data_IF_449742574620
#
_entry.id   IF_449742574620
#
_cell.length_a   1.000
_cell.length_b   1.000
_cell.length_c   1.000
_cell.angle_alpha   90.00
_cell.angle_beta   90.00
_cell.angle_gamma   90.00
#
_symmetry.space_group_name_H-M   'P 1'
#
loop_
_entity.id
_entity.type
_entity.pdbx_description
1 polymer ?
#
# COMPACT_ATOMS: atom_id res chain seq x y z
N UNK A 1 -2.01 14.13 35.29
CA UNK A 1 -0.65 14.19 34.39
C UNK A 1 -0.30 12.57 34.60
N UNK A 2 -1.49 11.37 34.93
CA UNK A 2 -0.82 9.80 34.97
C UNK A 2 -2.05 9.35 33.53
N UNK A 3 -3.16 9.97 32.91
CA UNK A 3 -4.24 9.73 32.02
C UNK A 3 -3.46 9.83 30.40
N UNK A 4 -2.52 10.10 30.32
CA UNK A 4 -1.34 10.48 28.49
C UNK A 4 -0.81 8.92 28.53
N UNK A 5 -0.40 8.36 29.68
CA UNK A 5 0.30 7.21 29.44
C UNK A 5 -0.06 5.70 28.97
N UNK A 6 -1.59 6.06 29.48
CA UNK A 6 -2.07 4.68 28.98
C UNK A 6 -2.99 4.67 27.40
N UNK A 7 -3.17 5.55 26.72
CA UNK A 7 -4.16 5.67 25.50
C UNK A 7 -3.10 5.74 24.65
N UNK A 8 -1.89 6.03 24.35
CA UNK A 8 -0.69 6.15 23.73
C UNK A 8 -0.20 4.72 22.99
N UNK A 9 -0.89 4.14 23.83
CA UNK A 9 -0.39 2.60 23.00
C UNK A 9 -1.07 2.27 22.16
N UNK A 10 -2.32 2.61 22.06
CA UNK A 10 -3.29 1.86 21.05
C UNK A 10 -3.50 2.73 19.72
N UNK A 11 -2.71 4.01 19.72
CA UNK A 11 -2.14 5.22 18.70
C UNK A 11 -0.53 4.70 18.06
N UNK A 12 -0.29 3.74 18.94
CA UNK A 12 1.40 2.93 18.64
C UNK A 12 0.89 1.67 17.97
N UNK A 13 -0.25 0.89 18.21
CA UNK A 13 -1.03 -0.37 17.85
C UNK A 13 -1.11 -0.04 16.39
N UNK A 14 -1.68 1.15 15.91
CA UNK A 14 -2.38 1.13 14.55
C UNK A 14 -1.14 1.72 13.80
N UNK A 15 0.30 2.20 14.46
CA UNK A 15 1.15 3.00 13.70
C UNK A 15 2.32 2.16 14.71
N UNK A 16 2.36 1.18 14.49
CA UNK A 16 3.35 0.37 15.63
C UNK A 16 4.38 -0.21 14.77
N UNK A 17 6.00 1.19 14.81
CA UNK A 17 7.07 1.28 14.64
C UNK A 17 8.06 0.78 14.84
N UNK A 18 8.20 -0.11 15.34
CA UNK A 18 9.87 -1.03 15.55
C UNK A 18 10.54 0.46 16.39
N UNK A 19 10.82 0.12 17.72
CA UNK A 19 11.64 1.82 17.96
C UNK A 19 13.01 0.70 17.93
N UNK A 20 13.57 0.30 17.10
CA UNK A 20 14.88 -0.09 17.27
C UNK A 20 16.01 0.78 17.04
N UNK A 21 16.96 1.48 18.51
CA UNK A 21 18.05 2.06 17.66
C UNK A 21 18.79 1.85 16.75
N UNK A 22 19.23 2.29 15.88
CA UNK A 22 19.67 2.03 14.87
C UNK A 22 20.67 3.41 15.10
N UNK A 23 22.00 2.47 15.55
CA UNK A 23 23.31 3.58 15.70
C UNK A 23 23.29 3.87 14.35
N UNK A 24 23.54 4.91 13.81
CA UNK A 24 24.01 5.41 12.28
C UNK A 24 25.63 5.69 12.66
N UNK A 25 26.28 4.88 12.00
CA UNK A 25 27.09 5.31 11.23
C UNK A 25 27.19 5.62 10.47
N UNK A 26 26.64 6.94 10.01
CA UNK A 26 26.92 7.19 8.43
C UNK A 26 28.51 7.24 8.33
N UNK A 27 28.45 6.56 7.12
CA UNK A 27 29.42 6.91 5.91
C UNK A 27 28.87 7.28 5.02
N UNK A 28 29.42 8.52 5.01
CA UNK A 28 29.73 9.43 3.36
C UNK A 28 30.07 7.98 2.34
N UNK A 29 29.13 8.36 1.71
CA UNK A 29 29.76 7.39 0.12
C UNK A 29 28.68 8.14 -1.02
N UNK A 30 29.35 8.60 -1.24
CA UNK A 30 29.20 9.47 -2.63
C UNK A 30 27.78 9.37 -3.62
N UNK A 31 27.43 10.03 -3.20
CA UNK A 31 26.00 10.26 -3.88
C UNK A 31 26.23 10.26 -5.54
N UNK A 32 26.02 9.27 -6.08
CA UNK A 32 26.20 9.05 -7.49
C UNK A 32 25.39 9.92 -8.52
N UNK A 33 25.43 10.64 -9.23
CA UNK A 33 24.57 10.89 -10.76
C UNK A 33 23.34 10.57 -10.84
N UNK A 34 22.49 9.26 -10.56
CA UNK A 34 22.23 8.52 -10.20
C UNK A 34 20.48 9.40 -9.53
N UNK A 35 21.28 9.82 -8.14
CA UNK A 35 19.82 10.38 -7.38
C UNK A 35 19.70 11.46 -7.59
N UNK A 36 20.65 12.64 -8.51
CA UNK A 36 19.90 13.86 -8.99
C UNK A 36 19.16 13.82 -10.29
N UNK A 37 19.29 13.16 -10.57
CA UNK A 37 17.79 12.99 -12.13
C UNK A 37 16.71 11.99 -11.25
N UNK A 38 16.41 11.44 -10.43
CA UNK A 38 15.39 10.95 -9.46
C UNK A 38 14.52 12.20 -8.77
N UNK A 39 15.79 13.42 -8.07
CA UNK A 39 15.02 14.17 -7.60
C UNK A 39 14.59 15.21 -8.27
N UNK A 40 14.83 15.33 -9.73
CA UNK A 40 14.38 16.26 -10.91
C UNK A 40 13.00 15.65 -11.43
N UNK A 41 13.09 14.54 -11.38
CA UNK A 41 11.76 13.73 -11.55
C UNK A 41 10.63 13.74 -10.84
N UNK A 42 10.45 14.13 -9.87
CA UNK A 42 9.45 14.27 -8.67
C UNK A 42 8.36 14.86 -9.12
N UNK A 43 8.34 15.94 -10.27
CA UNK A 43 7.36 16.72 -10.40
C UNK A 43 6.43 16.08 -11.57
N UNK A 44 6.70 15.13 -11.93
CA UNK A 44 5.55 13.87 -13.17
C UNK A 44 4.27 13.94 -12.34
N UNK A 45 3.84 13.20 -11.12
CA UNK A 45 2.69 12.52 -10.69
C UNK A 45 1.88 14.18 -10.36
N UNK A 46 0.46 13.12 -11.21
CA UNK A 46 -0.65 14.63 -11.38
C UNK A 46 -1.76 13.93 -10.26
N UNK A 47 -2.24 14.45 -9.60
CA UNK A 47 -3.62 14.16 -8.86
C UNK A 47 -4.79 14.31 -9.01
N UNK A 48 -5.58 13.70 -9.18
CA UNK A 48 -7.24 13.99 -9.96
C UNK A 48 -8.14 13.17 -8.69
N UNK A 49 -9.30 13.79 -8.69
CA UNK A 49 -10.67 12.91 -8.12
C UNK A 49 -10.97 12.75 -9.10
N UNK A 50 -11.33 11.36 -8.99
CA UNK A 50 -12.34 10.83 -10.03
C UNK A 50 -13.46 10.01 -9.57
N UNK A 51 -14.61 9.85 -10.32
CA UNK A 51 -15.40 9.17 -10.03
C UNK A 51 -15.92 8.40 -10.94
N UNK A 52 -15.91 6.71 -10.51
CA UNK A 52 -16.39 5.44 -10.64
C UNK A 52 -17.41 5.01 -9.98
N UNK A 53 -18.05 4.58 -10.56
CA UNK A 53 -19.65 4.13 -10.39
C UNK A 53 -20.08 4.89 -8.95
N UNK A 54 -20.43 6.39 -9.47
CA UNK A 54 -20.65 6.98 -8.56
C UNK A 54 -20.02 7.69 -7.38
N UNK A 55 -19.07 6.66 -7.02
CA UNK A 55 -17.74 7.00 -5.86
C UNK A 55 -16.71 7.94 -6.16
N UNK A 56 -16.35 9.22 -5.77
CA UNK A 56 -15.31 9.37 -5.30
C UNK A 56 -13.88 9.20 -4.91
N UNK A 57 -12.54 9.37 -5.48
CA UNK A 57 -11.71 8.67 -5.02
C UNK A 57 -10.58 9.60 -5.80
N UNK A 58 -9.32 9.70 -4.80
CA UNK A 58 -8.13 9.98 -5.25
C UNK A 58 -7.93 8.95 -6.38
N UNK A 59 -6.45 9.64 -7.62
CA UNK A 59 -5.83 9.01 -8.63
C UNK A 59 -4.61 10.13 -8.56
N UNK A 60 -3.65 9.09 -8.27
CA UNK A 60 -2.13 9.21 -8.94
C UNK A 60 -1.65 9.07 -10.13
N UNK A 61 -1.62 9.61 -11.36
CA UNK A 61 -1.13 9.08 -12.52
C UNK A 61 0.33 9.95 -12.91
N UNK A 62 0.63 9.10 -13.83
CA UNK A 62 1.99 9.15 -14.57
C UNK A 62 2.21 8.62 -15.80
N UNK A 63 2.35 9.80 -16.53
CA UNK A 63 2.18 9.34 -18.13
C UNK A 63 3.14 8.82 -18.79
N UNK A 64 3.42 7.95 -19.28
CA UNK A 64 4.61 7.91 -20.29
C UNK A 64 4.34 8.39 -21.78
N UNK A 65 4.85 8.68 -22.93
CA UNK A 65 4.51 9.35 -24.03
C UNK A 65 4.52 7.98 -25.00
N UNK A 66 5.29 6.85 -24.56
CA UNK A 66 4.78 5.88 -25.60
C UNK A 66 4.83 4.61 -24.65
N UNK A 67 3.94 3.80 -23.97
CA UNK A 67 4.06 2.90 -22.66
C UNK A 67 3.87 1.80 -23.71
N UNK A 68 4.67 0.69 -23.23
CA UNK A 68 4.73 -0.55 -23.34
C UNK A 68 3.96 -1.39 -21.98
N UNK A 69 3.35 -1.10 -21.11
CA UNK A 69 2.65 -1.45 -20.19
C UNK A 69 2.31 -0.68 -19.21
N UNK A 70 1.20 -0.86 -18.54
CA UNK A 70 0.62 -0.08 -17.85
C UNK A 70 0.66 -0.22 -15.89
N UNK A 71 1.37 0.18 -15.18
CA UNK A 71 1.16 -0.04 -13.99
C UNK A 71 0.21 0.16 -13.36
N UNK A 72 -0.91 -0.52 -12.73
CA UNK A 72 -1.95 -0.12 -11.75
C UNK A 72 -1.46 -0.70 -10.48
N UNK A 73 -1.44 0.33 -9.13
CA UNK A 73 -1.42 0.07 -7.86
C UNK A 73 -2.27 0.53 -7.02
N UNK A 74 -2.33 -1.06 -6.42
CA UNK A 74 -3.35 -0.63 -5.36
C UNK A 74 -2.98 -0.77 -4.17
N UNK A 75 -3.46 0.39 -3.25
CA UNK A 75 -2.66 0.30 -1.85
C UNK A 75 -2.99 -0.05 -0.85
N UNK A 76 -2.11 -0.30 0.57
CA UNK A 76 -2.78 -1.01 1.74
C UNK A 76 -4.06 -0.37 2.13
N UNK A 77 -4.12 -0.68 3.48
CA UNK A 77 -5.18 0.51 4.49
C UNK A 77 -4.38 0.66 5.41
N UNK A 78 -4.32 2.06 5.29
CA UNK A 78 -5.06 3.04 4.84
C UNK A 78 -4.78 3.08 3.54
N UNK A 79 -5.95 3.04 2.31
CA UNK A 79 -6.09 3.14 0.85
C UNK A 79 -5.15 5.21 0.34
N UNK A 80 -4.38 5.35 1.12
CA UNK A 80 -4.43 6.77 0.79
C UNK A 80 -2.83 6.77 0.15
N UNK A 81 -3.25 7.07 -1.16
CA UNK A 81 -1.90 7.07 -2.58
C UNK A 81 -1.42 7.97 -2.25
N UNK A 82 -1.08 9.34 -1.84
CA UNK A 82 -0.42 10.10 -1.11
C UNK A 82 1.35 9.54 -0.33
N UNK A 83 0.16 8.33 0.31
CA UNK A 83 1.93 7.75 1.06
C UNK A 83 3.03 7.23 0.00
N UNK A 84 2.02 6.82 -1.36
CA UNK A 84 3.17 6.03 -2.77
C UNK A 84 3.87 7.15 -3.34
N UNK A 85 3.67 8.31 -2.99
CA UNK A 85 4.44 9.14 -3.97
C UNK A 85 5.69 9.02 -4.77
N UNK A 86 6.39 8.83 -3.56
CA UNK A 86 7.73 8.78 -3.87
C UNK A 86 8.78 7.59 -4.04
N UNK A 87 7.55 6.51 -3.99
CA UNK A 87 7.57 5.01 -4.59
C UNK A 87 7.48 4.92 -5.92
N UNK A 88 6.24 5.51 -6.36
CA UNK A 88 5.71 5.71 -7.46
C UNK A 88 6.50 6.68 -9.01
N UNK A 89 6.84 7.89 -8.09
CA UNK A 89 7.23 8.43 -9.05
C UNK A 89 9.00 7.94 -8.82
N UNK A 90 9.61 7.05 -7.99
CA UNK A 90 11.03 6.30 -8.41
C UNK A 90 10.76 5.07 -8.91
N UNK A 91 9.67 4.38 -8.89
CA UNK A 91 9.45 3.82 -10.07
C UNK A 91 9.08 3.41 -11.37
N UNK A 92 8.75 4.97 -11.65
CA UNK A 92 8.49 5.49 -13.66
C UNK A 92 9.94 5.91 -13.85
N UNK A 93 10.64 6.21 -12.98
CA UNK A 93 12.40 6.70 -13.32
C UNK A 93 12.71 5.65 -13.53
N UNK A 94 12.71 4.60 -13.05
CA UNK A 94 13.76 3.50 -13.17
C UNK A 94 12.99 2.22 -13.94
N UNK A 95 11.93 2.71 -14.47
CA UNK A 95 11.35 1.47 -16.04
C UNK A 95 11.61 2.47 -16.86
N UNK A 96 12.34 3.65 -16.95
CA UNK A 96 12.83 4.66 -18.00
C UNK A 96 12.14 5.10 -19.28
N UNK A 97 10.57 5.51 -18.43
CA UNK A 97 9.35 6.16 -19.07
C UNK A 97 8.57 5.09 -19.89
N UNK A 98 9.16 3.50 -20.15
CA UNK A 98 8.93 2.78 -20.50
C UNK A 98 7.07 1.97 -20.01
N UNK A 99 6.76 2.74 -18.62
CA UNK A 99 5.51 2.42 -18.59
C UNK A 99 4.27 4.01 -18.03
N UNK A 100 2.87 3.91 -17.81
CA UNK A 100 2.30 4.44 -17.25
C UNK A 100 2.09 4.20 -16.07
N UNK A 101 2.15 4.84 -15.41
CA UNK A 101 1.59 4.38 -13.71
C UNK A 101 0.53 5.19 -13.55
N UNK A 102 -0.67 4.52 -12.67
CA UNK A 102 -1.87 4.77 -11.94
C UNK A 102 -1.91 3.96 -10.70
N UNK A 103 -2.10 5.19 -10.16
CA UNK A 103 -1.91 4.31 -8.27
C UNK A 103 -3.81 4.69 -7.97
N UNK A 104 -4.92 3.88 -7.43
CA UNK A 104 -6.11 4.14 -7.10
C UNK A 104 -6.07 4.06 -5.23
N UNK A 105 -6.81 5.15 -5.08
CA UNK A 105 -7.13 5.03 -3.81
C UNK A 105 -8.30 4.02 -3.14
N UNK A 106 -8.61 4.07 -2.25
CA UNK A 106 -9.97 3.19 -1.31
C UNK A 106 -10.60 4.09 -0.95
N UNK A 107 -12.22 3.91 -1.66
CA UNK A 107 -13.18 5.00 -1.34
C UNK A 107 -13.66 5.29 0.24
N UNK A 108 -13.88 6.52 0.09
CA UNK A 108 -14.12 7.24 1.32
C UNK A 108 -12.71 7.02 2.55
N UNK A 109 -12.16 7.06 1.76
CA UNK A 109 -10.51 7.18 2.65
C UNK A 109 -9.55 8.87 1.96
N UNK A 110 -10.53 9.84 1.41
CA UNK A 110 -9.97 10.59 0.88
C UNK A 110 -9.98 12.11 1.69
N UNK A 111 -9.44 12.98 1.58
CA UNK A 111 -9.52 14.22 2.30
C UNK A 111 -10.63 14.57 2.70
N UNK A 112 -11.68 14.50 1.62
CA UNK A 112 -13.07 14.96 1.96
C UNK A 112 -13.88 14.03 2.20
N UNK A 113 -14.99 13.94 2.97
CA UNK A 113 -16.17 13.21 3.43
C UNK A 113 -16.90 12.79 2.20
N UNK A 114 -16.89 12.80 1.02
CA UNK A 114 -17.44 12.79 -0.31
C UNK A 114 -18.81 11.55 -0.15
N UNK A 115 -18.91 10.55 0.41
CA UNK A 115 -19.79 9.54 0.49
C UNK A 115 -20.58 9.45 1.86
N UNK A 116 -20.41 11.00 2.42
CA UNK A 116 -21.26 11.46 3.58
C UNK A 116 -20.93 10.31 4.75
N UNK A 117 -20.37 9.60 5.35
CA UNK A 117 -20.43 8.91 6.35
C UNK A 117 -20.09 7.28 6.05
N UNK A 118 -20.68 6.73 4.54
CA UNK A 118 -20.80 5.37 4.63
C UNK A 118 -19.64 4.94 4.85
N UNK A 119 -19.58 3.60 4.79
CA UNK A 119 -18.50 2.50 4.96
C UNK A 119 -18.34 1.80 3.98
N UNK A 120 -17.64 1.28 3.58
CA UNK A 120 -17.30 0.39 2.77
C UNK A 120 -16.17 -1.06 2.78
N UNK A 121 -16.81 -2.34 2.69
CA UNK A 121 -16.16 -3.22 2.75
C UNK A 121 -15.02 -3.62 2.06
N UNK A 122 -14.24 -4.37 2.16
CA UNK A 122 -13.30 -4.93 1.11
C UNK A 122 -13.76 -5.56 0.01
N UNK A 123 -15.04 -6.30 -0.14
CA UNK A 123 -15.63 -6.74 -1.38
C UNK A 123 -15.85 -4.98 -2.21
N UNK A 124 -16.53 -4.37 -1.76
CA UNK A 124 -16.88 -2.99 -2.23
C UNK A 124 -15.66 -2.24 -2.81
N UNK A 125 -14.75 -1.95 -2.36
CA UNK A 125 -13.38 -1.70 -2.47
C UNK A 125 -12.64 -2.60 -3.58
N UNK A 126 -12.82 -4.02 -3.60
CA UNK A 126 -12.09 -4.61 -4.85
C UNK A 126 -13.31 -4.28 -6.05
N UNK A 127 -14.77 -4.27 -6.10
CA UNK A 127 -15.67 -4.10 -7.28
C UNK A 127 -15.37 -2.89 -7.46
N UNK A 128 -15.06 -1.86 -6.38
CA UNK A 128 -14.92 -0.55 -7.34
C UNK A 128 -13.47 -0.60 -8.40
N UNK A 129 -12.05 -1.68 -7.87
CA UNK A 129 -10.98 -1.35 -8.54
C UNK A 129 -11.42 -2.41 -9.88
N UNK A 130 -12.22 -2.99 -9.80
CA UNK A 130 -12.78 -3.85 -11.08
C UNK A 130 -13.65 -3.07 -12.06
N UNK A 131 -14.46 -2.45 -11.13
CA UNK A 131 -15.01 -1.14 -12.21
C UNK A 131 -14.17 -0.22 -12.60
N UNK A 132 -13.25 0.10 -12.05
CA UNK A 132 -12.14 1.54 -12.83
C UNK A 132 -11.32 0.87 -13.67
N UNK A 133 -11.17 -0.31 -13.95
CA UNK A 133 -10.59 -1.19 -15.05
C UNK A 133 -11.43 -1.47 -16.05
N UNK A 134 -12.85 -1.78 -15.90
CA UNK A 134 -14.04 -1.71 -16.87
C UNK A 134 -14.15 -0.57 -17.57
N UNK A 135 -13.81 0.76 -16.51
CA UNK A 135 -14.42 2.14 -17.17
C UNK A 135 -12.92 3.36 -17.62
N UNK A 136 -11.88 2.92 -17.11
CA UNK A 136 -11.19 4.23 -17.01
C UNK A 136 -10.01 3.40 -17.73
N UNK A 137 -9.85 2.12 -17.88
CA UNK A 137 -8.48 1.40 -18.45
C UNK A 137 -8.98 0.45 -19.31
N UNK A 138 -10.29 0.83 -20.33
CA UNK A 138 -11.29 0.30 -21.22
C UNK A 138 -10.11 0.17 -22.45
N UNK A 139 -9.44 1.34 -23.04
CA UNK A 139 -8.94 1.22 -24.45
C UNK A 139 -7.81 1.88 -24.02
N UNK A 140 -6.88 0.88 -22.48
CA UNK A 140 -5.25 0.83 -22.70
C UNK A 140 -5.16 -0.82 -23.09
N UNK A 141 -4.70 -0.29 -24.20
CA UNK A 141 -4.10 -1.80 -25.37
C UNK A 141 -3.03 -2.30 -24.67
N UNK A 142 -2.27 -1.78 -23.81
CA UNK A 142 -0.87 -2.76 -23.10
C UNK A 142 -1.25 -3.45 -22.15
N UNK A 143 -0.01 -4.19 -21.86
CA UNK A 143 -0.80 -5.48 -20.94
C UNK A 143 -0.49 -4.38 -19.42
N UNK A 144 -1.22 -4.60 -18.40
CA UNK A 144 -1.28 -4.19 -17.05
C UNK A 144 -0.85 -5.22 -16.19
N UNK A 145 0.21 -4.46 -15.46
CA UNK A 145 1.29 -4.96 -14.54
C UNK A 145 0.22 -4.49 -13.33
N UNK A 146 -0.12 -5.42 -12.26
CA UNK A 146 -0.74 -5.31 -10.93
C UNK A 146 0.25 -5.22 -9.95
N UNK A 147 0.93 -4.27 -8.85
CA UNK A 147 1.38 -3.77 -8.05
C UNK A 147 0.45 -3.45 -6.94
N UNK A 148 0.32 -4.46 -5.61
CA UNK A 148 -0.33 -4.58 -4.79
C UNK A 148 0.76 -4.49 -3.16
N UNK A 149 0.05 -3.57 -2.29
CA UNK A 149 0.71 -3.32 -0.89
C UNK A 149 -0.29 -3.80 0.11
N UNK A 150 0.02 -5.14 1.19
CA UNK A 150 -0.60 -5.12 2.04
C UNK A 150 -1.79 -5.77 1.83
N UNK A 151 -2.92 -5.44 1.95
CA UNK A 151 -4.60 -6.06 1.60
C UNK A 151 -4.96 -5.44 0.18
N UNK A 152 -3.72 -4.85 -0.33
CA UNK A 152 -4.22 -4.46 -1.71
C UNK A 152 -3.09 -5.45 -2.79
N UNK A 153 -2.44 -6.57 -2.51
CA UNK A 153 -2.25 -7.79 -2.86
C UNK A 153 -2.92 -8.92 -3.13
N UNK A 154 -4.16 -8.89 -2.14
CA UNK A 154 -5.28 -9.75 -2.45
C UNK A 154 -6.44 -8.96 -2.96
N UNK A 155 -6.20 -7.75 -2.94
CA UNK A 155 -7.33 -6.69 -3.99
C UNK A 155 -6.76 -7.46 -5.36
N UNK A 156 -5.68 -7.07 -5.95
CA UNK A 156 -4.43 -7.28 -6.75
C UNK A 156 -4.55 -8.79 -7.30
N UNK A 157 -4.68 -9.97 -6.33
CA UNK A 157 -4.85 -10.78 -6.70
C UNK A 157 -6.22 -11.52 -7.12
N UNK A 158 -6.90 -10.57 -6.80
CA UNK A 158 -8.46 -10.72 -7.25
C UNK A 158 -8.94 -10.33 -8.58
N UNK A 159 -8.44 -8.96 -8.66
CA UNK A 159 -8.89 -8.45 -9.98
C UNK A 159 -7.46 -9.49 -11.28
N UNK A 160 -6.79 -9.89 -10.68
CA UNK A 160 -6.07 -10.76 -11.55
C UNK A 160 -7.05 -12.04 -12.12
N UNK A 161 -7.35 -12.28 -11.41
CA UNK A 161 -8.53 -14.00 -11.71
C UNK A 161 -9.42 -13.51 -12.47
N UNK A 162 -9.43 -11.95 -12.39
CA UNK A 162 -11.00 -11.46 -13.17
C UNK A 162 -10.49 -11.33 -14.59
N UNK A 163 -9.35 -10.39 -14.74
CA UNK A 163 -8.97 -10.02 -16.29
C UNK A 163 -7.66 -11.18 -16.43
N UNK A 164 -7.35 -12.12 -16.43
CA UNK A 164 -6.47 -12.82 -17.05
C UNK A 164 -5.99 -12.47 -18.13
N UNK A 165 -6.83 -12.09 -19.23
CA UNK A 165 -6.17 -11.59 -20.76
C UNK A 165 -5.42 -10.37 -20.79
N UNK A 166 -5.76 -9.35 -19.82
CA UNK A 166 -5.40 -7.77 -19.77
C UNK A 166 -3.92 -7.69 -18.60
N UNK A 167 -4.11 -9.01 -17.51
CA UNK A 167 -3.20 -8.94 -16.62
C UNK A 167 -2.17 -9.40 -17.02
N UNK A 168 -0.88 -9.06 -17.15
CA UNK A 168 0.58 -10.03 -17.98
C UNK A 168 1.76 -10.02 -16.23
N UNK A 169 1.71 -9.31 -15.40
CA UNK A 169 2.33 -9.80 -14.09
C UNK A 169 1.86 -8.86 -12.62
N UNK A 170 1.63 -9.70 -11.89
CA UNK A 170 0.65 -9.40 -10.19
C UNK A 170 2.22 -9.69 -9.53
N UNK A 171 2.62 -8.14 -8.88
CA UNK A 171 3.73 -7.82 -8.02
C UNK A 171 2.86 -7.82 -6.52
N UNK A 172 2.98 -8.44 -5.23
CA UNK A 172 2.32 -8.76 -4.05
C UNK A 172 3.31 -8.34 -3.18
N UNK A 173 3.67 -6.84 -2.72
CA UNK A 173 4.35 -6.45 -1.47
C UNK A 173 3.51 -5.93 -0.22
N UNK A 174 4.66 -6.93 0.72
CA UNK A 174 4.27 -7.15 2.25
C UNK A 174 2.76 -7.89 2.47
N UNK A 175 2.27 -8.92 1.40
CA UNK A 175 1.06 -9.11 1.43
C UNK A 175 0.54 -9.23 2.45
N UNK A 176 -0.60 -9.31 2.61
CA UNK A 176 -1.83 -9.71 3.60
C UNK A 176 -2.69 -10.43 2.73
N UNK A 177 -2.77 -11.72 2.66
CA UNK A 177 -3.34 -12.94 2.42
C UNK A 177 -4.10 -13.70 3.46
N UNK A 178 -3.43 -13.40 4.66
CA UNK A 178 -4.30 -14.62 5.53
C UNK A 178 -3.66 -13.92 6.53
N UNK A 179 -4.98 -13.97 8.20
CA UNK A 179 -5.04 -13.54 9.39
C UNK A 179 -3.64 -14.58 10.32
N UNK A 180 -2.82 -13.59 10.90
CA UNK A 180 -2.08 -14.08 11.43
C UNK A 180 -2.70 -14.76 12.88
N UNK A 181 -3.02 -15.52 13.34
CA UNK A 181 -3.26 -15.77 14.77
C UNK A 181 -2.59 -15.67 15.89
N UNK A 182 -0.59 -15.47 15.74
CA UNK A 182 0.05 -15.58 17.18
C UNK A 182 -0.25 -13.84 17.05
N UNK A 183 0.02 -13.03 15.81
CA UNK A 183 0.04 -11.72 15.80
C UNK A 183 -0.55 -11.04 17.01
N UNK A 184 -0.53 -10.26 18.07
CA UNK A 184 -0.98 -9.98 19.26
C UNK A 184 -1.84 -8.69 18.17
N UNK A 185 -0.85 -7.75 17.48
CA UNK A 185 -1.07 -6.79 16.31
C UNK A 185 -2.74 -6.49 15.86
N UNK A 186 -2.44 -7.93 15.13
CA UNK A 186 -3.57 -8.34 14.35
C UNK A 186 -4.71 -8.55 15.16
N UNK A 187 -4.65 -9.16 16.82
CA UNK A 187 -6.11 -9.42 17.57
C UNK A 187 -6.21 -7.99 17.80
N UNK A 188 -5.95 -6.90 18.26
CA UNK A 188 -6.43 -5.87 19.12
C UNK A 188 -6.79 -5.12 17.79
N UNK A 189 -6.47 -5.33 16.69
CA UNK A 189 -7.14 -4.48 15.80
C UNK A 189 -8.16 -4.98 15.45
N UNK A 190 -8.22 -6.55 15.36
CA UNK A 190 -9.51 -6.96 14.77
C UNK A 190 -10.77 -6.66 15.63
N UNK A 191 -10.01 -7.11 17.43
CA UNK A 191 -11.38 -6.19 18.47
C UNK A 191 -11.80 -5.30 18.33
N UNK A 192 -10.82 -3.62 17.74
CA UNK A 192 -11.12 -2.79 17.71
C UNK A 192 -11.79 -2.51 16.29
N UNK A 193 -11.86 -3.31 15.79
CA UNK A 193 -12.23 -3.36 14.27
C UNK A 193 -13.87 -3.83 14.64
N UNK A 194 -13.97 -4.67 15.10
CA UNK A 194 -15.16 -5.43 15.22
C UNK A 194 -16.09 -4.89 16.66
N UNK A 195 -15.47 -3.99 17.14
CA UNK A 195 -16.35 -3.23 17.99
C UNK A 195 -17.07 -1.92 17.63
N UNK A 196 -18.31 -1.35 17.34
CA UNK A 196 -18.83 0.11 17.05
C UNK A 196 -18.47 0.89 18.21
N UNK A 197 -18.23 0.54 19.39
CA UNK A 197 -17.80 1.57 20.53
C UNK A 197 -16.67 1.82 20.30
N UNK A 198 -16.07 1.07 20.32
CA UNK A 198 -14.20 1.02 19.93
C UNK A 198 -13.71 1.97 19.09
N UNK A 199 -14.43 0.84 17.56
CA UNK A 199 -14.11 1.90 16.58
C UNK A 199 -14.25 3.43 16.90
N UNK A 200 -16.00 3.70 16.99
CA UNK A 200 -16.37 4.94 16.96
C UNK A 200 -15.86 5.73 17.91
N UNK A 201 -14.92 5.77 19.08
CA UNK A 201 -13.95 6.10 19.69
C UNK A 201 -12.95 6.66 19.23
N UNK A 202 -12.06 5.39 18.60
CA UNK A 202 -10.88 5.91 18.64
C UNK A 202 -10.85 6.73 17.38
N UNK A 203 -12.03 6.75 16.28
CA UNK A 203 -12.28 7.86 15.26
C UNK A 203 -12.57 9.19 15.93
N UNK A 204 -13.51 9.44 16.63
CA UNK A 204 -13.49 10.40 17.18
C UNK A 204 -12.18 11.37 17.72
N UNK A 205 -11.35 10.22 18.45
CA UNK A 205 -9.96 10.54 19.37
C UNK A 205 -8.93 11.35 18.08
N UNK A 206 -8.86 10.55 16.64
CA UNK A 206 -8.03 11.10 15.92
C UNK A 206 -8.72 12.46 14.96
N UNK A 207 -9.87 12.25 15.03
CA UNK A 207 -10.67 13.65 14.59
C UNK A 207 -10.21 15.01 15.33
N UNK A 208 -11.12 14.43 16.38
CA UNK A 208 -9.93 15.60 17.88
C UNK A 208 -8.30 16.26 17.04
N UNK A 209 -7.23 15.06 16.94
CA UNK A 209 -6.50 15.64 16.67
C UNK A 209 -6.26 16.48 15.15
N UNK A 210 -6.99 15.59 14.37
CA UNK A 210 -6.93 16.24 12.99
C UNK A 210 -7.49 17.58 12.93
N UNK A 211 -8.20 18.56 14.57
CA UNK A 211 -8.90 19.49 13.86
C UNK A 211 -7.97 20.76 14.19
N UNK A 212 -6.85 20.03 15.06
CA UNK A 212 -5.33 20.57 15.38
C UNK A 212 -4.54 21.63 14.53
N UNK A 213 -4.37 23.36 14.45
CA UNK A 213 -3.73 23.45 13.12
C UNK A 213 -2.63 22.24 12.99
N UNK A 214 -2.47 22.65 11.41
CA UNK A 214 -1.65 21.85 10.86
C UNK A 214 -0.03 21.67 11.60
N UNK A 215 0.73 23.05 11.56
CA UNK A 215 1.62 22.68 11.97
C UNK A 215 2.05 21.81 13.17
N UNK A 216 1.03 21.55 14.06
CA UNK A 216 0.72 21.24 15.46
C UNK A 216 0.75 19.79 15.57
N UNK A 217 -0.66 19.44 14.15
CA UNK A 217 -0.43 17.92 13.79
C UNK A 217 0.69 17.40 13.65
N UNK A 218 1.47 18.31 12.89
CA UNK A 218 3.05 17.96 11.86
C UNK A 218 3.52 17.92 12.89
N UNK A 219 4.03 18.33 13.84
CA UNK A 219 4.82 18.41 15.15
C UNK A 219 4.52 17.20 15.93
N UNK A 220 2.94 16.38 16.30
CA UNK A 220 2.71 15.53 16.98
C UNK A 220 3.11 14.00 15.93
N UNK A 221 2.89 14.18 15.02
CA UNK A 221 3.11 13.04 13.62
C UNK A 221 4.41 12.61 13.84
N UNK A 222 5.36 14.02 13.78
CA UNK A 222 6.82 13.71 13.26
C UNK A 222 7.49 13.11 14.67
N UNK A 223 7.14 13.37 15.64
CA UNK A 223 7.11 13.27 17.41
C UNK A 223 6.85 11.45 17.61
N UNK A 224 5.62 11.17 17.40
CA UNK A 224 4.81 9.78 17.53
C UNK A 224 5.74 8.79 16.25
N UNK A 225 5.58 9.11 14.91
CA UNK A 225 5.78 8.02 14.05
C UNK A 225 7.58 7.88 13.86
N UNK A 226 8.00 9.16 14.66
CA UNK A 226 9.53 9.20 14.05
C UNK A 226 10.24 10.32 13.06
N UNK A 227 11.69 10.72 12.72
CA UNK A 227 12.16 11.77 12.22
C UNK A 227 12.11 10.95 10.67
N UNK A 228 11.74 9.13 10.29
CA UNK A 228 12.29 8.67 9.50
C UNK A 228 10.76 9.01 8.33
N UNK A 229 9.82 9.63 8.81
CA UNK A 229 9.25 9.39 7.39
C UNK A 229 9.41 10.88 6.44
N UNK A 230 8.82 10.42 5.10
CA UNK A 230 9.06 11.66 4.60
C UNK A 230 8.09 12.70 4.87
N UNK A 231 8.02 14.27 3.79
CA UNK A 231 7.64 14.68 3.77
C UNK A 231 5.90 14.78 3.28
N UNK A 232 6.40 14.15 2.03
CA UNK A 232 4.44 13.72 1.56
C UNK A 232 4.08 12.49 2.48
N UNK A 233 4.40 11.82 3.22
CA UNK A 233 3.68 10.24 4.03
C UNK A 233 3.23 11.09 5.18
N UNK A 234 4.44 12.60 5.82
CA UNK A 234 3.59 12.88 7.23
C UNK A 234 2.13 14.01 6.80
N UNK A 235 2.36 14.60 5.27
CA UNK A 235 1.53 15.61 4.88
C UNK A 235 0.19 14.46 4.80
N UNK A 236 0.42 12.75 4.24
CA UNK A 236 -0.59 12.01 3.46
C UNK A 236 -1.45 12.34 4.88
N UNK A 237 -1.04 11.37 6.33
CA UNK A 237 -1.44 11.54 7.55
C UNK A 237 -2.18 12.40 8.42
N UNK A 238 -1.56 14.03 8.06
CA UNK A 238 -2.65 14.76 8.70
C UNK A 238 -3.44 14.81 7.66
N UNK A 239 -3.63 15.07 6.44
CA UNK A 239 -4.77 15.51 5.29
C UNK A 239 -5.70 14.31 5.42
N UNK A 240 -5.46 13.36 5.33
CA UNK A 240 -6.48 11.98 4.75
C UNK A 240 -6.84 11.09 6.22
N UNK A 241 -5.66 10.70 6.89
CA UNK A 241 -6.13 10.03 8.14
C UNK A 241 -6.50 10.35 9.42
N UNK A 242 -5.95 11.81 9.23
CA UNK A 242 -6.48 12.58 10.88
C UNK A 242 -8.26 12.94 10.82
N UNK A 243 -8.81 11.94 9.86
CA UNK A 243 -10.57 12.30 9.77
C UNK A 243 -10.84 11.37 10.07
N UNK A 244 -12.51 11.76 10.96
CA UNK A 244 -13.51 10.44 11.32
C UNK A 244 -13.72 9.57 10.22
N UNK A 245 -13.86 10.10 8.95
CA UNK A 245 -14.63 9.36 8.10
C UNK A 245 -13.80 8.25 7.77
N UNK A 246 -12.30 8.66 7.68
CA UNK A 246 -11.49 8.09 6.91
C UNK A 246 -11.03 6.95 7.70
N UNK A 247 -11.19 7.11 9.59
CA UNK A 247 -10.40 5.86 10.19
C UNK A 247 -11.92 5.11 10.78
N UNK A 248 -13.37 5.98 10.51
CA UNK A 248 -14.30 4.45 10.33
C UNK A 248 -13.87 3.85 8.95
N UNK A 249 -13.81 4.43 8.05
CA UNK A 249 -13.87 3.71 6.81
C UNK A 249 -12.68 2.41 7.01
N UNK A 250 -11.41 2.91 7.17
CA UNK A 250 -10.37 2.13 8.06
C UNK A 250 -10.62 0.40 8.63
N UNK A 251 -11.23 0.79 9.71
CA UNK A 251 -11.84 0.29 10.58
C UNK A 251 -12.68 -0.78 10.04
N UNK A 252 -13.79 -0.36 9.49
CA UNK A 252 -14.75 -0.86 9.08
C UNK A 252 -14.23 -2.25 7.99
N UNK A 253 -13.42 -1.92 7.08
CA UNK A 253 -12.82 -2.44 5.74
C UNK A 253 -11.89 -3.45 6.51
N UNK A 254 -10.97 -3.19 7.52
CA UNK A 254 -10.07 -4.31 8.11
C UNK A 254 -11.33 -4.99 8.57
N UNK A 255 -12.22 -5.09 9.54
CA UNK A 255 -12.61 -5.77 10.03
C UNK A 255 -13.53 -7.19 8.68
N UNK A 256 -13.87 -6.72 7.69
CA UNK A 256 -13.91 -7.17 6.55
C UNK A 256 -13.09 -8.18 5.91
N UNK A 257 -11.69 -7.21 6.30
CA UNK A 257 -10.54 -7.98 5.74
C UNK A 257 -10.35 -9.46 6.66
N UNK A 258 -10.30 -9.08 8.22
CA UNK A 258 -10.23 -10.10 8.72
C UNK A 258 -11.36 -11.66 8.57
N UNK A 259 -12.54 -10.97 8.36
CA UNK A 259 -13.72 -11.78 7.85
C UNK A 259 -12.92 -12.71 6.45
N UNK A 260 -12.62 -12.01 5.75
CA UNK A 260 -12.44 -12.61 4.34
C UNK A 260 -10.75 -13.39 4.18
N UNK A 261 -9.89 -12.94 5.13
CA UNK A 261 -9.02 -13.09 4.70
C UNK A 261 -8.70 -14.93 6.02
N UNK A 262 -9.55 -15.21 6.97
CA UNK A 262 -9.77 -16.51 7.84
C UNK A 262 -10.13 -17.30 6.54
N UNK A 263 -10.57 -17.18 5.65
CA UNK A 263 -10.55 -18.58 4.63
C UNK A 263 -9.24 -18.37 4.14
N UNK A 264 -9.30 -19.90 3.04
CA UNK A 264 -8.06 -20.51 2.55
C UNK A 264 -7.59 -19.72 1.34
N UNK A 265 -6.57 -19.28 1.34
CA UNK A 265 -5.70 -18.58 0.08
C UNK A 265 -6.41 -19.18 -1.73
N UNK A 266 -6.62 -19.00 -2.12
CA UNK A 266 -6.77 -19.59 -3.83
C UNK A 266 -5.57 -20.22 -4.35
N UNK A 267 -5.12 -21.52 -3.52
CA UNK A 267 -3.63 -22.14 -4.29
C UNK A 267 -3.90 -22.20 -5.43
N UNK A 268 -4.98 -22.84 -6.01
CA UNK A 268 -5.49 -23.54 -7.27
C UNK A 268 -4.85 -22.17 -8.04
N UNK A 269 -5.51 -21.32 -8.10
CA UNK A 269 -5.33 -20.01 -8.76
C UNK A 269 -3.55 -19.33 -8.78
N UNK A 270 -3.40 -19.38 -7.11
CA UNK A 270 -1.67 -19.07 -7.52
C UNK A 270 -0.50 -19.80 -8.09
N UNK A 271 -1.12 -21.03 -8.08
CA UNK A 271 0.37 -22.53 -9.02
C UNK A 271 -0.20 -22.48 -10.42
N UNK A 272 -1.32 -22.19 -11.07
CA UNK A 272 -1.76 -21.89 -12.65
C UNK A 272 -1.29 -20.52 -12.71
N UNK A 273 -1.21 -19.65 -12.09
CA UNK A 273 -0.04 -18.00 -12.58
C UNK A 273 0.88 -18.25 -11.63
N UNK A 274 1.87 -18.78 -11.56
CA UNK A 274 2.92 -19.09 -10.83
C UNK A 274 3.91 -17.86 -11.46
N UNK A 275 3.75 -17.93 -12.72
CA UNK A 275 4.77 -17.61 -13.50
C UNK A 275 4.95 -15.71 -13.66
N UNK A 276 3.51 -15.75 -13.62
CA UNK A 276 3.00 -14.47 -13.70
C UNK A 276 2.77 -13.36 -12.61
N UNK A 277 3.42 -14.14 -11.23
CA UNK A 277 3.15 -13.64 -10.27
C UNK A 277 4.65 -13.48 -8.90
N UNK A 278 4.96 -12.62 -8.49
CA UNK A 278 5.97 -12.34 -7.76
C UNK A 278 5.21 -11.52 -6.12
N UNK A 279 6.11 -12.28 -4.73
CA UNK A 279 6.17 -11.58 -3.69
C UNK A 279 7.01 -11.31 -2.98
N UNK A 280 7.17 -10.22 -2.09
CA UNK A 280 8.34 -9.52 -1.32
C UNK A 280 7.42 -9.90 0.07
N UNK A 281 8.28 -9.99 0.58
CA UNK A 281 7.97 -9.95 2.54
C UNK A 281 9.17 -9.09 3.12
N UNK A 282 8.62 -8.77 4.12
CA UNK A 282 9.11 -8.31 5.36
C UNK A 282 9.99 -9.18 6.11
N UNK A 283 10.77 -9.30 6.53
CA UNK A 283 11.55 -9.88 7.88
C UNK A 283 10.90 -9.71 9.48
N UNK A 284 10.29 -8.50 9.75
CA UNK A 284 9.58 -8.30 11.31
C UNK A 284 8.19 -7.97 10.90
N UNK A 285 7.34 -8.21 9.69
CA UNK A 285 6.04 -8.28 9.25
C UNK A 285 5.17 -8.95 9.68
N UNK A 286 4.37 -7.77 10.53
CA UNK A 286 3.00 -8.47 11.61
C UNK A 286 1.83 -9.01 10.31
N UNK A 287 1.52 -8.63 9.15
CA UNK A 287 0.66 -8.67 8.52
C UNK A 287 1.01 -10.16 7.51
N UNK A 288 2.17 -9.85 7.09
CA UNK A 288 2.84 -10.79 6.34
C UNK A 288 4.02 -11.31 6.55
N UNK A 289 3.42 -12.46 7.63
CA UNK A 289 4.78 -12.90 8.41
C UNK A 289 5.63 -14.37 7.52
N UNK A 290 6.79 -14.18 7.39
CA UNK A 290 7.90 -15.22 7.23
C UNK A 290 6.77 -17.14 6.85
N UNK A 291 6.59 -16.99 8.02
CA UNK A 291 4.95 -18.33 7.87
C UNK A 291 4.12 -18.48 6.78
N UNK A 292 4.04 -17.42 6.19
CA UNK A 292 2.56 -16.95 4.80
C UNK A 292 3.90 -17.38 4.23
N UNK A 293 5.50 -16.85 4.35
CA UNK A 293 6.11 -17.22 3.13
C UNK A 293 6.33 -18.35 2.31
N UNK A 294 6.68 -19.15 3.75
CA UNK A 294 6.80 -20.70 3.44
C UNK A 294 5.63 -21.51 3.40
N UNK A 295 4.46 -20.90 3.90
CA UNK A 295 3.14 -21.50 3.13
C UNK A 295 3.35 -20.93 1.06
N UNK A 296 3.16 -20.03 0.91
CA UNK A 296 3.25 -19.84 -0.42
C UNK A 296 4.36 -20.71 -0.97
N UNK A 297 5.52 -20.71 -0.36
CA UNK A 297 6.76 -21.62 -0.69
C UNK A 297 6.45 -23.09 -1.75
N UNK A 298 5.79 -23.74 -0.33
CA UNK A 298 5.22 -25.15 0.15
C UNK A 298 3.96 -25.26 -1.33
N UNK A 299 3.08 -24.41 -1.20
CA UNK A 299 1.62 -24.38 -2.03
C UNK A 299 1.53 -24.55 -3.46
N UNK A 300 2.73 -23.55 -3.98
CA UNK A 300 2.90 -22.85 -4.70
C UNK A 300 4.45 -23.11 -5.53
N UNK A 301 4.82 -23.96 -5.19
CA UNK A 301 6.17 -24.42 -5.91
C UNK A 301 6.77 -23.98 -7.46
N UNK A 302 7.57 -23.33 -7.23
CA UNK A 302 8.11 -21.99 -8.41
C UNK A 302 7.48 -20.54 -8.49
N UNK A 303 6.95 -20.71 -7.28
CA UNK A 303 7.27 -18.95 -7.15
C UNK A 303 7.70 -18.14 -7.37
N UNK A 304 7.68 -16.73 -7.56
CA UNK A 304 8.88 -15.91 -6.94
C UNK A 304 8.80 -15.35 -5.71
N UNK A 305 9.60 -15.61 -5.17
CA UNK A 305 9.77 -14.79 -3.80
C UNK A 305 11.18 -14.72 -3.07
N UNK A 306 10.58 -13.14 -2.35
CA UNK A 306 11.77 -12.53 -2.06
C UNK A 306 11.61 -12.00 -0.50
N UNK A 307 12.45 -11.91 0.24
CA UNK A 307 12.36 -11.12 1.14
C UNK A 307 13.60 -10.10 1.82
N UNK A 308 12.98 -9.12 1.79
CA UNK A 308 13.40 -7.49 2.28
C UNK A 308 14.22 -7.42 3.24
N UNK A 309 15.28 -7.30 3.46
CA UNK A 309 16.68 -8.12 4.60
C UNK A 309 17.04 -6.56 4.80
N UNK A 310 16.68 -5.27 4.12
CA UNK A 310 17.44 -4.14 5.13
C UNK A 310 16.41 -3.21 5.87
N UNK A 311 15.36 -4.30 6.67
CA UNK A 311 14.62 -3.93 7.47
C UNK A 311 13.75 -3.33 7.88
N UNK A 312 13.62 -2.56 6.46
CA UNK A 312 12.16 -1.50 5.73
C UNK A 312 11.03 -2.19 7.00
N UNK A 313 9.95 -1.61 7.25
CA UNK A 313 8.63 -2.12 7.99
C UNK A 313 7.78 -2.28 6.92
N UNK A 314 6.58 -2.69 7.47
CA UNK A 314 5.46 -2.87 6.39
C UNK A 314 4.96 -1.62 5.72
N UNK A 315 5.52 -0.46 6.52
CA UNK A 315 5.14 1.10 5.52
C UNK A 315 6.26 1.32 5.07
N UNK A 316 7.61 0.86 3.61
CA UNK A 316 8.34 1.02 3.15
C UNK A 316 8.28 2.40 2.64
N UNK A 317 7.17 2.82 1.97
CA UNK A 317 6.36 3.68 1.22
C UNK A 317 6.62 5.20 2.10
N UNK A 318 6.95 5.04 3.65
CA UNK A 318 6.48 6.44 4.53
C UNK A 318 8.12 7.08 4.79
N UNK A 319 9.01 5.91 4.20
CA UNK A 319 10.17 6.17 4.07
C UNK A 319 11.25 6.50 2.38
N UNK A 320 11.90 8.17 2.31
CA UNK A 320 12.50 8.25 1.13
C UNK A 320 13.22 6.53 0.58
N UNK A 321 14.23 6.06 2.08
CA UNK A 321 15.17 4.62 1.62
C UNK A 321 14.48 3.72 0.99
N UNK A 322 13.09 3.74 1.93
CA UNK A 322 12.05 2.32 1.34
C UNK A 322 11.26 2.26 0.29
N UNK A 323 11.20 3.59 -0.12
CA UNK A 323 10.31 3.62 -1.10
C UNK A 323 10.98 3.39 -1.96
N UNK A 324 12.63 3.85 -2.38
CA UNK A 324 13.69 3.78 -3.38
C UNK A 324 14.00 2.52 -3.54
N UNK A 325 14.34 1.30 -2.17
CA UNK A 325 14.85 0.19 -2.52
C UNK A 325 13.49 -0.82 -2.99
N UNK A 326 12.05 -0.84 -2.48
CA UNK A 326 11.11 -1.49 -3.44
C UNK A 326 11.04 -0.96 -4.38
N UNK A 327 10.83 0.49 -5.00
CA UNK A 327 10.88 0.84 -6.43
C UNK A 327 12.05 -0.18 -7.21
N UNK A 328 13.15 0.27 -7.02
CA UNK A 328 14.04 -0.76 -7.48
C UNK A 328 14.02 -2.15 -7.79
N UNK A 329 13.37 -2.73 -6.32
CA UNK A 329 12.99 -4.72 -6.48
C UNK A 329 12.15 -4.88 -7.57
N UNK A 330 10.94 -3.89 -7.42
CA UNK A 330 9.81 -4.09 -8.55
C UNK A 330 10.44 -3.99 -9.91
N UNK A 331 10.91 -2.67 -10.20
CA UNK A 331 11.12 -2.08 -11.91
C UNK A 331 12.14 -3.47 -11.86
N UNK A 332 12.96 -4.24 -11.57
CA UNK A 332 13.56 -5.18 -11.81
C UNK A 332 12.93 -6.30 -12.12
N UNK A 333 11.91 -6.75 -11.17
CA UNK A 333 10.94 -8.03 -11.56
C UNK A 333 10.51 -7.68 -13.20
N UNK A 334 9.75 -6.54 -13.05
CA UNK A 334 9.49 -5.95 -14.30
C UNK A 334 10.03 -6.31 -15.51
N UNK A 335 11.32 -5.31 -15.64
CA UNK A 335 12.07 -6.00 -16.56
C UNK A 335 12.64 -7.45 -16.87
N UNK A 336 13.05 -8.19 -15.42
CA UNK A 336 13.30 -9.20 -16.11
C UNK A 336 11.91 -10.04 -16.33
N UNK A 337 11.04 -9.89 -16.09
CA UNK A 337 9.63 -10.83 -16.58
C UNK A 337 9.25 -9.73 -18.02
N UNK A 338 9.97 -8.76 -18.56
CA UNK A 338 9.39 -8.42 -19.93
C UNK A 338 10.58 -9.24 -21.00
N UNK A 339 11.56 -9.45 -20.40
CA UNK A 339 12.63 -9.68 -20.68
C UNK A 339 12.85 -10.97 -21.41
N UNK A 340 12.24 -11.90 -20.83
CA UNK A 340 11.86 -13.55 -21.07
C UNK A 340 11.14 -13.35 -21.84
N UNK A 341 10.07 -12.95 -22.17
CA UNK A 341 8.74 -13.14 -23.32
C UNK A 341 9.55 -12.19 -24.21
N UNK A 342 10.43 -11.61 -24.38
CA UNK A 342 10.83 -11.24 -25.53
C UNK A 342 12.21 -11.97 -26.10
N UNK A 343 11.94 -12.88 -25.48
CA UNK A 343 13.31 -13.99 -25.82
C UNK A 343 13.04 -15.24 -26.01
N UNK A 344 11.62 -15.61 -25.88
CA UNK A 344 10.69 -16.81 -26.33
C UNK A 344 10.19 -16.80 -27.54
#
# INVERSE_FOLDING_TARGET
MVIAHHFFPITRTLFYFSRRRISSKCRNSQMGSENLSLIDSRKRANFRLCNVSGYKMDLLEIHAKDPKFHVLFIPGNPGVISFYLDFLESLYVLLDGTASVTAISHIAQTEKNWERGRLFSLQEQTDHKINFIEHELEDVEVPIVLVGHSIGSYISLDIFKRFQGKVAYCICLYPFLAVNTKSSTQSVIKKIAASRTLSTGLSSIVAILGLLPVWISRILVKNSVGKSWCPAAVEALCSHVLRYHTVQNMLYMAMTEFEKLSEVPDWSFMREKKSQMAFLFGVDDHWGPLDLYEEISNKVPGAVLAVEKENFTHAFSCTEAGSLWVAKHVSGLIKNYFSKIDSE
#
